data_IF_221252088218
#
_entry.id   IF_221252088218
#
_cell.length_a   1.000
_cell.length_b   1.000
_cell.length_c   1.000
_cell.angle_alpha   90.00
_cell.angle_beta   90.00
_cell.angle_gamma   90.00
#
_symmetry.space_group_name_H-M   'P 1'
#
loop_
_entity.id
_entity.type
_entity.pdbx_description
1 polymer ?
#
# COMPACT_ATOMS: atom_id res chain seq x y z
N UNK A 1 -29.04 -5.55 -8.62
CA UNK A 1 -29.10 -4.61 -8.97
C UNK A 1 -27.63 -4.68 -8.85
N UNK A 2 -26.86 -4.24 -9.60
CA UNK A 2 -25.22 -4.54 -9.73
C UNK A 2 -24.84 -3.46 -8.79
N UNK A 3 -24.23 -3.32 -7.73
CA UNK A 3 -24.05 -1.63 -6.99
C UNK A 3 -22.34 -1.31 -8.26
N UNK A 4 -22.43 -0.09 -7.47
CA UNK A 4 -20.89 0.53 -8.37
C UNK A 4 -19.44 0.03 -7.95
N UNK A 5 -19.76 -1.07 -6.81
CA UNK A 5 -18.21 -1.52 -6.02
C UNK A 5 -18.28 -3.01 -7.59
N UNK A 6 -19.31 -3.80 -7.71
CA UNK A 6 -19.58 -5.10 -8.48
C UNK A 6 -18.87 -4.38 -9.77
N UNK A 7 -19.33 -3.60 -10.62
CA UNK A 7 -19.31 -2.78 -11.88
C UNK A 7 -17.73 -2.57 -12.36
N UNK A 8 -17.27 -2.16 -10.97
CA UNK A 8 -15.78 -1.73 -10.53
C UNK A 8 -14.97 -2.79 -10.61
N UNK A 9 -15.59 -3.67 -9.58
CA UNK A 9 -14.48 -5.15 -10.03
C UNK A 9 -14.22 -6.25 -11.14
N UNK A 10 -15.18 -5.39 -11.93
CA UNK A 10 -15.32 -6.17 -13.31
C UNK A 10 -14.88 -5.81 -13.97
N UNK A 11 -14.82 -4.67 -14.16
CA UNK A 11 -13.92 -3.78 -15.04
C UNK A 11 -12.40 -3.69 -15.10
N UNK A 12 -11.94 -3.93 -13.16
CA UNK A 12 -10.71 -4.23 -13.04
C UNK A 12 -10.03 -5.75 -13.73
N UNK A 13 -10.85 -6.73 -13.27
CA UNK A 13 -10.79 -8.01 -13.74
C UNK A 13 -10.48 -7.79 -14.93
N UNK A 14 -11.42 -7.32 -16.04
CA UNK A 14 -10.90 -7.54 -16.87
C UNK A 14 -9.66 -6.00 -18.03
N UNK A 15 -9.23 -5.21 -17.66
CA UNK A 15 -8.33 -4.80 -17.54
C UNK A 15 -6.80 -5.42 -17.22
N UNK A 16 -6.55 -6.40 -16.19
CA UNK A 16 -5.62 -6.84 -15.94
C UNK A 16 -5.13 -8.22 -16.84
N UNK A 17 -6.39 -8.51 -17.99
CA UNK A 17 -6.08 -9.15 -18.98
C UNK A 17 -5.87 -9.47 -20.23
N UNK A 18 -6.04 -7.60 -20.02
CA UNK A 18 -5.67 -7.08 -21.76
C UNK A 18 -4.14 -6.25 -21.57
N UNK A 19 -3.34 -7.38 -22.93
CA UNK A 19 -1.91 -6.66 -22.90
C UNK A 19 -1.54 -6.09 -24.06
N UNK A 20 -2.60 -5.72 -25.27
CA UNK A 20 -2.68 -4.62 -25.62
C UNK A 20 -2.73 -3.39 -25.46
N UNK A 21 -1.21 -2.75 -26.01
CA UNK A 21 -1.01 -1.27 -25.05
C UNK A 21 -1.86 -0.28 -25.89
N UNK A 22 -2.53 -0.68 -27.09
CA UNK A 22 -3.49 0.09 -28.15
C UNK A 22 -4.72 0.47 -27.20
N UNK A 23 -5.56 -0.64 -27.13
CA UNK A 23 -6.58 -1.07 -26.37
C UNK A 23 -6.35 -0.05 -24.72
N UNK A 24 -5.61 -0.39 -24.34
CA UNK A 24 -5.10 -0.01 -23.04
C UNK A 24 -5.50 1.96 -22.69
N UNK A 25 -4.68 2.40 -24.22
CA UNK A 25 -4.26 4.20 -24.04
C UNK A 25 -5.99 4.06 -24.60
N UNK A 26 -6.63 3.31 -25.15
CA UNK A 26 -7.82 4.41 -26.13
C UNK A 26 -8.74 4.17 -24.61
N UNK A 27 -8.87 2.96 -23.70
CA UNK A 27 -9.76 2.88 -22.43
C UNK A 27 -9.56 4.17 -21.35
N UNK A 28 -8.14 4.33 -21.12
CA UNK A 28 -7.13 5.83 -20.75
C UNK A 28 -7.92 7.08 -21.06
N UNK A 29 -7.69 7.17 -22.43
CA UNK A 29 -8.34 8.07 -22.77
C UNK A 29 -9.63 8.67 -22.60
N UNK A 30 -10.61 7.62 -22.76
CA UNK A 30 -12.00 7.91 -22.71
C UNK A 30 -12.81 8.02 -21.27
N UNK A 31 -11.90 7.19 -20.28
CA UNK A 31 -12.06 7.78 -19.21
C UNK A 31 -11.47 8.67 -18.43
N UNK A 32 -10.56 9.36 -18.77
CA UNK A 32 -9.90 10.91 -18.69
C UNK A 32 -11.14 11.61 -18.95
N UNK A 33 -11.63 11.29 -20.61
CA UNK A 33 -12.37 13.19 -21.04
C UNK A 33 -13.82 13.15 -19.90
N UNK A 34 -13.91 11.67 -19.77
CA UNK A 34 -15.45 11.86 -18.87
C UNK A 34 -15.06 12.17 -17.46
N UNK A 35 -14.02 11.66 -16.64
CA UNK A 35 -13.38 12.61 -15.29
C UNK A 35 -13.55 13.71 -15.96
N UNK A 36 -12.70 14.27 -16.54
CA UNK A 36 -12.26 15.71 -17.06
C UNK A 36 -14.23 16.39 -17.43
N UNK A 37 -14.61 15.63 -17.73
CA UNK A 37 -16.13 16.34 -18.36
C UNK A 37 -17.09 16.72 -17.38
N UNK A 38 -16.81 15.50 -15.99
CA UNK A 38 -18.10 15.21 -15.06
C UNK A 38 -17.43 15.67 -13.79
N UNK A 39 -15.71 16.35 -13.71
CA UNK A 39 -15.20 16.97 -12.94
C UNK A 39 -15.30 18.28 -12.99
N UNK A 40 -16.45 19.42 -13.28
CA UNK A 40 -16.72 20.70 -13.16
C UNK A 40 -15.65 21.54 -12.74
N UNK A 41 -14.91 22.42 -13.22
CA UNK A 41 -13.84 23.39 -12.20
C UNK A 41 -13.41 22.76 -10.85
N UNK A 42 -13.21 21.96 -10.64
CA UNK A 42 -13.21 21.72 -9.14
C UNK A 42 -11.10 21.26 -9.33
N UNK A 43 -10.46 22.20 -8.56
CA UNK A 43 -9.09 22.51 -7.87
C UNK A 43 -8.74 21.14 -7.03
N UNK A 44 -10.18 19.81 -6.74
CA UNK A 44 -9.82 19.20 -6.10
C UNK A 44 -9.64 17.71 -6.65
N UNK A 45 -8.68 17.26 -7.83
CA UNK A 45 -8.58 16.31 -7.58
C UNK A 45 -7.78 15.45 -7.11
N UNK A 46 -8.69 14.92 -5.71
CA UNK A 46 -7.93 14.37 -4.49
C UNK A 46 -7.06 12.74 -5.41
N UNK A 47 -5.84 13.68 -4.69
CA UNK A 47 -5.22 11.93 -5.16
C UNK A 47 -5.44 11.03 -4.80
N UNK A 48 -5.37 9.99 -5.73
CA UNK A 48 -6.10 8.74 -4.60
C UNK A 48 -5.34 8.38 -3.25
N UNK A 49 -5.52 8.34 -2.42
CA UNK A 49 -5.74 7.47 -1.17
C UNK A 49 -3.88 7.28 -0.76
N UNK A 50 -3.78 6.23 -2.02
CA UNK A 50 -2.61 6.11 -1.12
C UNK A 50 -1.29 6.27 -1.82
N UNK A 51 -1.76 7.58 -2.58
CA UNK A 51 -0.61 8.65 -3.52
C UNK A 51 -0.01 9.90 -1.82
N UNK A 52 -0.66 10.02 -0.73
CA UNK A 52 -0.26 10.37 0.56
C UNK A 52 0.54 9.60 0.82
N UNK A 53 0.94 8.27 0.68
CA UNK A 53 2.13 7.18 1.20
C UNK A 53 3.02 7.17 0.24
N UNK A 54 3.31 7.58 -0.87
CA UNK A 54 4.00 7.62 -1.89
C UNK A 54 5.14 8.66 -1.54
N UNK A 55 6.57 8.28 -1.92
CA UNK A 55 7.07 9.58 -1.44
C UNK A 55 8.26 9.95 -2.43
N UNK A 56 8.64 10.54 -3.33
CA UNK A 56 9.83 10.36 -4.67
C UNK A 56 10.90 9.93 -4.50
N UNK A 57 12.11 8.71 -4.81
CA UNK A 57 13.08 8.73 -4.92
C UNK A 57 13.99 9.58 -5.08
N UNK A 58 14.68 10.08 -3.61
CA UNK A 58 15.55 10.62 -3.36
C UNK A 58 17.40 9.79 -3.47
N UNK A 59 18.08 10.99 -4.46
CA UNK A 59 18.98 10.38 -5.10
C UNK A 59 20.52 11.08 -3.81
N UNK A 60 21.90 10.98 -3.66
CA UNK A 60 22.49 11.95 -2.56
C UNK A 60 21.82 11.98 -1.56
N UNK A 61 21.22 11.23 -0.81
CA UNK A 61 21.40 10.98 0.87
C UNK A 61 21.94 10.06 1.43
N UNK A 62 22.61 10.48 2.74
CA UNK A 62 23.27 9.67 3.42
C UNK A 62 22.66 8.97 4.29
N UNK A 63 23.30 8.08 5.16
CA UNK A 63 22.75 6.78 5.69
C UNK A 63 22.28 7.75 6.88
N UNK A 64 23.20 8.58 7.58
CA UNK A 64 22.93 9.13 8.67
C UNK A 64 21.18 10.20 8.61
N UNK A 65 21.24 11.11 7.33
CA UNK A 65 20.39 11.53 7.23
C UNK A 65 19.12 11.18 6.82
N UNK A 66 18.94 9.41 6.57
CA UNK A 66 17.82 8.32 6.64
C UNK A 66 17.42 8.25 8.17
N UNK A 67 18.40 7.85 9.06
CA UNK A 67 18.48 7.49 10.62
C UNK A 67 17.54 8.77 10.83
N UNK A 68 18.14 9.93 10.80
CA UNK A 68 17.72 10.51 11.66
C UNK A 68 16.09 10.48 11.15
N UNK A 69 15.93 10.80 10.08
CA UNK A 69 14.45 10.67 9.01
C UNK A 69 13.35 9.88 9.35
N UNK A 70 13.53 8.92 10.09
CA UNK A 70 13.21 7.45 9.75
C UNK A 70 12.91 7.48 12.12
N UNK A 71 13.72 8.33 12.37
CA UNK A 71 13.90 8.47 13.99
C UNK A 71 14.40 7.11 14.36
N UNK A 72 15.12 6.46 13.67
CA UNK A 72 15.71 5.08 14.10
C UNK A 72 16.38 4.98 15.28
N UNK A 73 15.73 4.13 16.40
CA UNK A 73 16.04 3.65 17.42
C UNK A 73 16.42 2.32 17.32
N UNK A 74 17.49 2.39 17.47
CA UNK A 74 18.11 0.94 17.55
C UNK A 74 18.29 0.07 18.82
N UNK A 75 17.40 -1.09 19.06
CA UNK A 75 17.47 -1.62 19.94
C UNK A 75 18.07 -2.96 20.31
N UNK A 76 18.77 -3.02 21.31
CA UNK A 76 19.92 -4.41 21.10
C UNK A 76 18.96 -5.73 21.59
N UNK A 77 19.42 -6.45 21.09
CA UNK A 77 19.01 -7.83 21.32
C UNK A 77 18.43 -8.17 23.02
N UNK A 78 19.39 -7.53 24.02
CA UNK A 78 18.88 -7.55 25.09
C UNK A 78 17.79 -7.54 25.30
N UNK A 79 17.68 -5.42 25.10
CA UNK A 79 16.89 -4.57 25.32
C UNK A 79 15.44 -5.49 24.70
N UNK A 80 15.49 -5.73 23.92
CA UNK A 80 14.55 -6.24 23.23
C UNK A 80 13.84 -7.85 23.82
N UNK A 81 14.93 -8.69 24.11
CA UNK A 81 14.46 -9.68 24.74
C UNK A 81 14.07 -9.04 26.05
N UNK A 82 13.99 -8.37 26.67
CA UNK A 82 13.46 -8.36 28.66
C UNK A 82 11.95 -7.30 27.79
N UNK A 83 11.84 -6.54 26.85
CA UNK A 83 10.39 -6.20 26.45
C UNK A 83 9.60 -7.92 26.42
N UNK A 84 10.18 -8.60 25.23
CA UNK A 84 9.49 -9.76 25.17
C UNK A 84 9.26 -10.53 25.73
N UNK A 85 10.14 -10.55 27.23
CA UNK A 85 9.98 -11.70 28.24
C UNK A 85 8.04 -10.80 29.09
N UNK A 86 8.33 -9.87 29.27
CA UNK A 86 7.18 -9.00 29.05
C UNK A 86 5.67 -9.07 28.69
N UNK A 87 6.17 -9.98 27.70
CA UNK A 87 4.46 -10.14 26.97
C UNK A 87 4.42 -11.86 27.52
N UNK A 88 3.54 -11.66 28.18
CA UNK A 88 2.92 -13.39 28.58
C UNK A 88 2.09 -14.17 27.58
N UNK A 89 2.74 -14.65 27.09
CA UNK A 89 1.68 -15.64 25.49
C UNK A 89 0.66 -16.55 26.18
N UNK A 90 -0.60 -16.63 25.82
CA UNK A 90 -1.66 -17.22 26.33
C UNK A 90 -0.79 -18.92 26.42
N UNK A 91 0.00 -19.16 24.97
CA UNK A 91 0.45 -20.79 25.33
C UNK A 91 1.84 -20.90 25.22
N UNK A 92 2.79 -21.66 26.08
CA UNK A 92 3.98 -21.73 26.01
C UNK A 92 4.32 -22.21 24.73
N UNK A 93 5.40 -21.75 24.22
CA UNK A 93 6.31 -22.77 23.04
C UNK A 93 6.32 -23.66 23.40
N UNK A 94 6.51 -24.83 23.90
CA UNK A 94 6.31 -26.22 24.02
C UNK A 94 5.11 -26.92 23.42
N UNK A 95 4.05 -26.30 23.87
CA UNK A 95 2.32 -26.21 23.51
C UNK A 95 2.26 -26.21 22.14
N UNK A 96 3.10 -25.04 21.74
CA UNK A 96 2.76 -24.49 20.02
C UNK A 96 3.94 -26.07 19.22
N UNK A 97 5.22 -25.93 19.67
CA UNK A 97 5.82 -27.07 19.34
C UNK A 97 4.85 -28.75 18.83
N UNK A 98 4.13 -28.52 19.94
CA UNK A 98 3.68 -30.04 19.87
C UNK A 98 2.38 -29.88 19.11
N UNK A 99 1.86 -29.03 18.70
CA UNK A 99 0.59 -28.49 18.00
C UNK A 99 0.96 -28.96 16.30
N UNK A 100 2.31 -28.54 16.08
CA UNK A 100 2.70 -28.70 14.59
C UNK A 100 3.29 -30.52 14.49
N UNK A 101 3.41 -30.93 15.56
CA UNK A 101 4.07 -32.87 15.19
C UNK A 101 2.87 -33.59 14.68
#
# INVERSE_FOLDING_TARGET
MNTAKDIRSDILEILIKVDDVKTLESIRYELEKIYKKNAGQEENIKAPAFMKGVKPIRENVTLEQIRAEQNYKPITYKEFREIADQIEWEESLEELLDAIK
#
